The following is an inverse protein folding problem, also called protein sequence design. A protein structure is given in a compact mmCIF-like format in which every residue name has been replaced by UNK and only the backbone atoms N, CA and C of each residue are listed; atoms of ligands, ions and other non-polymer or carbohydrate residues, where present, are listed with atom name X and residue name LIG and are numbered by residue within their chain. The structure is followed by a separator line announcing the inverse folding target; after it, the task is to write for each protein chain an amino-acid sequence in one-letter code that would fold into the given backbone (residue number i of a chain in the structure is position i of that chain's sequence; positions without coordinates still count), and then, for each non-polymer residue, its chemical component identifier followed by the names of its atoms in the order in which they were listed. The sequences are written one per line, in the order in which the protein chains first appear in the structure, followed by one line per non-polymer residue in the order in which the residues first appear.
data_IF_135662549597
#
_entry.id   IF_135662549597
#
_cell.length_a   1.000
_cell.length_b   1.000
_cell.length_c   1.000
_cell.angle_alpha   90.00
_cell.angle_beta   90.00
_cell.angle_gamma   90.00
#
_symmetry.space_group_name_H-M   'P 1'
#
loop_
_entity.id
_entity.type
_entity.pdbx_description
1 polymer ?
#
# COMPACT_ATOMS: atom_id res chain seq x y z
N UNK A 1 -12.72 8.09 -9.40
CA UNK A 1 -11.45 7.80 -9.83
C UNK A 1 -11.20 6.54 -9.27
N UNK A 2 -10.57 5.34 -9.86
CA UNK A 2 -9.64 4.11 -9.44
C UNK A 2 -8.75 4.53 -8.73
N UNK A 3 -8.68 3.29 -7.15
CA UNK A 3 -7.37 3.39 -6.15
C UNK A 3 -6.71 2.09 -6.25
N UNK A 4 -5.97 2.26 -5.72
CA UNK A 4 -4.98 0.56 -6.09
C UNK A 4 -4.13 0.92 -5.03
N UNK A 5 -3.78 -0.91 -4.26
CA UNK A 5 -2.99 -0.99 -3.11
C UNK A 5 -2.23 -1.89 -3.50
N UNK A 6 -0.82 -1.59 -2.91
CA UNK A 6 -0.21 -3.47 -3.42
C UNK A 6 0.95 -3.00 -1.71
N UNK A 7 1.11 -4.33 -1.66
CA UNK A 7 1.68 -4.74 0.18
C UNK A 7 2.65 -6.30 -0.69
N UNK A 8 3.97 -5.58 0.01
CA UNK A 8 4.66 -6.76 0.08
C UNK A 8 5.05 -7.32 1.00
N UNK A 9 4.65 -8.89 1.32
CA UNK A 9 4.68 -9.67 2.41
C UNK A 9 6.06 -10.20 2.06
N UNK A 10 7.16 -9.54 3.18
CA UNK A 10 9.05 -10.38 2.98
C UNK A 10 9.39 -9.76 4.09
N UNK A 11 10.49 -10.89 4.24
CA UNK A 11 11.38 -10.86 5.35
C UNK A 11 12.74 -10.48 4.74
N UNK A 12 13.09 -10.15 3.34
CA UNK A 12 13.81 -10.17 2.77
C UNK A 12 14.16 -8.47 2.55
N UNK A 13 15.66 -7.65 1.99
CA UNK A 13 15.01 -6.23 1.41
C UNK A 13 14.58 -6.38 0.33
N UNK A 14 13.96 -5.39 -0.32
CA UNK A 14 12.71 -4.73 -1.06
C UNK A 14 13.33 -5.33 -2.53
N UNK A 15 12.56 -5.53 -3.51
CA UNK A 15 12.96 -6.46 -4.97
C UNK A 15 13.11 -4.87 -5.83
N UNK A 16 13.10 -5.22 -6.68
CA UNK A 16 12.71 -4.08 -7.95
C UNK A 16 11.39 -3.63 -8.11
N UNK A 17 10.48 -4.53 -7.86
CA UNK A 17 9.14 -4.10 -7.85
C UNK A 17 8.54 -2.79 -7.34
N UNK A 18 8.85 -3.51 -6.30
CA UNK A 18 8.77 -1.80 -4.63
C UNK A 18 9.67 -1.27 -5.30
N UNK A 19 10.96 -1.07 -6.01
CA UNK A 19 11.33 0.34 -6.22
C UNK A 19 11.07 1.29 -7.49
N UNK A 20 10.46 0.16 -8.28
CA UNK A 20 9.06 0.80 -9.40
C UNK A 20 8.42 1.25 -8.75
N UNK A 21 7.59 0.87 -7.95
CA UNK A 21 5.87 1.25 -7.34
C UNK A 21 6.61 2.40 -6.38
N UNK A 22 7.64 2.99 -5.74
CA UNK A 22 7.95 3.70 -4.79
C UNK A 22 7.40 5.10 -5.94
N UNK A 23 8.07 4.80 -7.01
CA UNK A 23 8.10 6.34 -8.01
C UNK A 23 6.35 6.36 -8.62
N UNK A 24 5.71 4.94 -8.54
CA UNK A 24 4.38 5.37 -8.81
C UNK A 24 3.46 5.98 -7.78
N UNK A 25 3.93 5.96 -6.40
CA UNK A 25 3.66 6.18 -5.08
C UNK A 25 3.62 7.60 -4.84
N UNK A 26 5.35 8.26 -5.54
CA UNK A 26 5.20 9.52 -5.16
C UNK A 26 4.80 10.48 -6.04
N UNK A 27 4.11 9.70 -7.73
CA UNK A 27 3.24 10.63 -8.88
C UNK A 27 1.87 10.47 -8.71
N UNK A 28 1.61 9.56 -7.87
CA UNK A 28 -0.41 9.13 -8.10
C UNK A 28 -0.58 9.41 -6.45
N UNK A 29 -1.83 10.07 -6.15
CA UNK A 29 -2.21 10.00 -4.83
C UNK A 29 -3.37 9.18 -5.08
N UNK A 30 -4.00 8.39 -5.38
CA UNK A 30 -4.82 7.14 -5.58
C UNK A 30 -3.94 6.00 -5.36
N UNK A 31 -2.74 5.63 -5.09
CA UNK A 31 -1.84 4.73 -4.84
C UNK A 31 -1.29 4.52 -3.47
N UNK A 32 -1.42 3.67 -2.67
CA UNK A 32 -0.85 3.22 -1.71
C UNK A 32 0.02 2.23 -2.10
N UNK A 33 1.03 2.08 -0.57
CA UNK A 33 2.08 1.34 -0.93
C UNK A 33 2.40 0.31 0.61
N UNK A 34 2.36 -0.70 1.02
CA UNK A 34 2.94 -0.52 2.31
C UNK A 34 3.72 -2.46 2.46
N UNK A 35 4.67 -2.32 3.38
CA UNK A 35 5.60 -3.59 3.67
C UNK A 35 5.29 -4.01 5.10
N UNK A 36 5.02 -5.66 4.83
CA UNK A 36 5.24 -6.05 6.29
C UNK A 36 5.88 -7.29 5.85
N UNK A 37 5.95 -7.98 7.23
CA UNK A 37 7.15 -8.78 7.12
C UNK A 37 6.01 -10.39 7.70
N UNK A 38 5.18 -10.22 8.34
CA UNK A 38 4.05 -11.58 8.62
C UNK A 38 2.84 -11.11 8.04
N UNK A 39 2.37 -12.75 8.14
CA UNK A 39 1.16 -13.12 7.72
C UNK A 39 -0.33 -12.43 8.59
N UNK A 40 0.27 -12.03 10.22
CA UNK A 40 -0.19 -11.12 11.11
C UNK A 40 -0.43 -9.99 11.19
N UNK A 41 0.00 -9.48 10.52
CA UNK A 41 0.12 -7.80 9.71
C UNK A 41 -0.67 -7.49 9.19
N UNK A 42 -1.53 -8.20 8.09
CA UNK A 42 -2.26 -8.39 6.94
C UNK A 42 -3.23 -7.38 7.08
N UNK A 43 -4.25 -8.05 8.44
CA UNK A 43 -5.34 -7.40 8.76
C UNK A 43 -5.08 -6.28 9.47
N UNK A 44 -4.61 -6.07 10.13
CA UNK A 44 -4.60 -4.33 10.43
C UNK A 44 -4.22 -3.31 9.52
N UNK A 45 -3.08 -3.69 8.71
CA UNK A 45 -2.73 -3.01 7.62
C UNK A 45 -4.25 -2.76 6.95
N UNK A 46 -4.75 -3.72 6.44
CA UNK A 46 -5.70 -3.75 5.35
C UNK A 46 -7.09 -2.79 6.07
N UNK A 47 -6.77 -2.44 7.49
CA UNK A 47 -8.35 -2.31 7.97
C UNK A 47 -7.63 -0.27 7.82
N UNK A 48 -6.38 -0.31 8.28
CA UNK A 48 -5.99 0.88 7.76
C UNK A 48 -6.04 1.55 6.51
N UNK A 49 -5.63 0.59 5.52
CA UNK A 49 -5.81 1.26 4.23
C UNK A 49 -7.00 1.52 3.48
N UNK A 50 -7.97 0.64 3.98
CA UNK A 50 -9.61 1.01 3.47
C UNK A 50 -10.32 2.09 4.66
N UNK A 51 -9.45 2.20 5.38
CA UNK A 51 -9.97 3.19 6.57
C UNK A 51 -9.76 4.96 5.89
N UNK A 52 -8.88 4.73 5.79
CA UNK A 52 -8.01 6.34 4.79
C UNK A 52 -8.50 6.26 3.36
N UNK A 53 -9.37 5.12 2.84
CA UNK A 53 -9.60 5.62 1.19
C UNK A 53 -11.15 5.93 1.22
N UNK A 54 -11.50 5.40 2.33
CA UNK A 54 -13.29 5.63 2.67
C UNK A 54 -13.08 7.55 3.07
N UNK A 55 -12.24 8.14 4.14
CA UNK A 55 -12.09 9.45 4.39
C UNK A 55 -11.96 10.22 2.87
N UNK A 56 -10.89 9.70 2.18
CA UNK A 56 -10.57 10.45 0.44
C UNK A 56 -11.51 9.87 -0.04
N UNK A 57 -12.38 9.17 -0.34
CA UNK A 57 -13.55 9.22 -1.04
C UNK A 57 -14.77 10.18 -0.73
N UNK A 58 -14.95 11.22 0.52
CA UNK A 58 -15.97 11.26 1.36
C UNK A 58 -16.02 13.23 0.79
N UNK A 59 -14.79 14.09 -0.12
CA UNK A 59 -14.46 15.17 -0.29
C UNK A 59 -14.97 15.40 -1.71
#
# INVERSE_FOLDING_TARGET
MRYYSYIEITRRAHQTLWREYEHLQATFDNFAMQHIRDQEDIYPVFRELFQKQSANQSA
#
